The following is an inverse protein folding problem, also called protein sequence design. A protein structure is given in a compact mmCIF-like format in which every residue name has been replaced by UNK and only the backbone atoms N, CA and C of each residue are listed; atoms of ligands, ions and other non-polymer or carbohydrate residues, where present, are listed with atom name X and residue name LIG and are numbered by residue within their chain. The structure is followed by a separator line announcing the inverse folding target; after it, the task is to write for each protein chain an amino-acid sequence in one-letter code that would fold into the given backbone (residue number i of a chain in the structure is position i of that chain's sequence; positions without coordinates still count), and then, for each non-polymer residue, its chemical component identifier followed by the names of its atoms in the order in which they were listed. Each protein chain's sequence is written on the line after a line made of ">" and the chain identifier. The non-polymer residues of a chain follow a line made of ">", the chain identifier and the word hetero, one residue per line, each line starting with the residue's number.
data_IF_340506660160
#
_entry.id   IF_340506660160
#
_cell.length_a   1.000
_cell.length_b   1.000
_cell.length_c   1.000
_cell.angle_alpha   90.00
_cell.angle_beta   90.00
_cell.angle_gamma   90.00
#
_symmetry.space_group_name_H-M   'P 1'
#
loop_
_entity.id
_entity.type
_entity.pdbx_description
1 polymer ?
#
# COMPACT_ATOMS: atom_id res chain seq x y z
N UNK A 1 -34.33 -97.44 -4.30
CA UNK A 1 -33.01 -97.24 -3.36
C UNK A 1 -32.77 -95.97 -3.81
N UNK A 2 -32.38 -94.62 -3.26
CA UNK A 2 -31.75 -93.41 -4.00
C UNK A 2 -30.91 -93.02 -2.72
N UNK A 3 -29.60 -93.00 -3.57
CA UNK A 3 -28.22 -92.28 -2.68
C UNK A 3 -29.02 -90.67 -2.74
N UNK A 4 -28.20 -90.50 -1.53
CA UNK A 4 -28.37 -88.77 -1.01
C UNK A 4 -27.23 -87.75 -1.69
N UNK A 5 -27.12 -87.08 -2.62
CA UNK A 5 -26.81 -85.78 -3.18
C UNK A 5 -26.17 -84.93 -2.20
N UNK A 6 -25.02 -84.92 -1.47
CA UNK A 6 -24.73 -84.06 -0.75
C UNK A 6 -23.83 -82.49 -1.15
N UNK A 7 -24.52 -82.23 -0.88
CA UNK A 7 -24.21 -80.63 -1.77
C UNK A 7 -23.62 -79.22 -0.50
N UNK A 8 -21.81 -79.43 -1.17
CA UNK A 8 -21.21 -78.73 -0.32
C UNK A 8 -21.14 -77.16 -1.01
N UNK A 9 -21.41 -76.25 0.63
CA UNK A 9 -21.59 -74.80 0.39
C UNK A 9 -20.08 -74.58 0.03
N UNK A 10 -19.71 -73.69 -0.72
CA UNK A 10 -18.32 -72.56 -1.26
C UNK A 10 -18.74 -71.71 -0.19
N UNK A 11 -18.14 -71.01 0.80
CA UNK A 11 -17.72 -69.66 1.65
C UNK A 11 -17.38 -69.05 0.46
N UNK A 12 -17.21 -68.03 0.16
CA UNK A 12 -17.16 -66.85 -0.73
C UNK A 12 -15.53 -66.08 -0.05
N UNK A 13 -14.60 -66.46 -0.71
CA UNK A 13 -13.40 -65.98 0.08
C UNK A 13 -13.62 -64.01 0.10
N UNK A 14 -13.15 -63.76 0.57
CA UNK A 14 -13.38 -61.82 0.96
C UNK A 14 -12.21 -61.71 -0.38
N UNK A 15 -12.73 -60.22 -1.06
CA UNK A 15 -11.79 -60.20 -2.23
C UNK A 15 -10.84 -59.40 -2.16
N UNK A 16 -9.65 -59.33 -1.06
CA UNK A 16 -8.62 -58.96 -0.98
C UNK A 16 -7.55 -57.98 -1.99
N UNK A 17 -7.77 -57.13 -2.37
CA UNK A 17 -7.07 -56.29 -3.43
C UNK A 17 -5.58 -56.46 -3.01
N UNK A 18 -5.14 -57.33 -4.13
CA UNK A 18 -3.38 -57.27 -3.60
C UNK A 18 -3.01 -55.66 -4.48
N UNK A 19 -2.30 -55.40 -3.78
CA UNK A 19 -1.92 -53.73 -4.40
C UNK A 19 -0.34 -54.26 -4.30
N UNK A 20 0.49 -53.89 -5.33
CA UNK A 20 2.09 -54.32 -4.87
C UNK A 20 2.41 -53.23 -4.10
N UNK A 21 3.11 -53.83 -3.65
CA UNK A 21 4.29 -52.80 -2.37
C UNK A 21 4.90 -51.57 -2.66
N UNK A 22 4.67 -51.44 -3.92
CA UNK A 22 5.05 -49.91 -4.19
C UNK A 22 3.78 -48.98 -3.80
N UNK A 23 2.99 -49.52 -4.23
CA UNK A 23 1.59 -48.55 -4.46
C UNK A 23 0.95 -48.36 -2.92
N UNK A 24 1.26 -49.44 -2.22
CA UNK A 24 1.08 -49.43 -0.76
C UNK A 24 1.93 -47.95 0.04
N UNK A 25 3.31 -47.91 -0.03
CA UNK A 25 4.04 -46.76 0.45
C UNK A 25 3.51 -45.91 -0.20
N UNK A 26 3.52 -45.71 -1.38
CA UNK A 26 3.15 -44.30 -2.08
C UNK A 26 0.98 -43.99 -1.07
N UNK A 27 0.59 -44.80 -1.43
CA UNK A 27 -0.77 -44.08 -0.78
C UNK A 27 -0.58 -44.18 0.71
N UNK A 28 0.44 -45.06 1.39
CA UNK A 28 0.81 -43.90 2.91
C UNK A 28 0.78 -42.53 3.34
N UNK A 29 2.21 -42.26 2.18
CA UNK A 29 2.62 -41.25 2.08
C UNK A 29 1.50 -40.06 1.61
N UNK A 30 0.66 -40.39 0.57
CA UNK A 30 -0.39 -39.95 0.42
C UNK A 30 -0.96 -39.61 1.39
N UNK A 31 -1.92 -40.97 2.15
CA UNK A 31 -2.55 -40.56 3.09
C UNK A 31 -2.18 -40.00 4.21
N UNK A 32 -0.88 -39.88 5.00
CA UNK A 32 -0.36 -39.37 5.91
C UNK A 32 -0.23 -37.60 5.53
N UNK A 33 0.00 -37.22 4.07
CA UNK A 33 0.05 -35.71 3.50
C UNK A 33 -1.55 -35.30 4.12
N UNK A 34 -2.18 -35.66 3.28
CA UNK A 34 -3.87 -35.21 3.37
C UNK A 34 -4.09 -35.31 4.95
N UNK A 35 -3.93 -36.67 5.91
CA UNK A 35 -4.49 -36.31 7.41
C UNK A 35 -3.76 -35.16 7.94
N UNK A 36 -2.43 -34.87 7.51
CA UNK A 36 -2.08 -33.35 8.40
C UNK A 36 -2.66 -32.52 7.49
N UNK A 37 -2.85 -32.04 6.34
CA UNK A 37 -3.19 -30.37 5.79
C UNK A 37 -4.16 -30.32 5.07
N UNK A 38 -5.36 -31.89 5.38
CA UNK A 38 -7.02 -31.54 5.15
C UNK A 38 -7.36 -31.07 6.17
N UNK A 39 -7.20 -31.59 7.61
CA UNK A 39 -7.60 -30.23 8.63
C UNK A 39 -7.35 -28.91 8.43
N UNK A 40 -6.19 -28.46 8.27
CA UNK A 40 -5.52 -27.13 8.07
C UNK A 40 -6.41 -26.57 6.83
N UNK A 41 -6.17 -27.04 5.66
CA UNK A 41 -7.71 -26.72 4.98
C UNK A 41 -8.62 -26.43 4.97
N UNK A 42 -9.43 -27.24 6.22
CA UNK A 42 -10.92 -27.07 6.68
C UNK A 42 -10.90 -26.11 7.62
N UNK A 43 -10.32 -25.72 8.26
CA UNK A 43 -10.34 -24.47 9.74
C UNK A 43 -10.20 -23.38 8.66
N UNK A 44 -8.69 -23.40 7.52
CA UNK A 44 -8.68 -22.13 6.62
C UNK A 44 -10.00 -21.71 6.17
N UNK A 45 -10.66 -22.47 5.06
CA UNK A 45 -12.08 -22.63 4.26
C UNK A 45 -13.40 -21.91 5.51
N UNK A 46 -12.92 -22.93 7.07
CA UNK A 46 -14.01 -22.55 7.75
C UNK A 46 -14.01 -20.90 7.96
N UNK A 47 -12.84 -20.54 8.67
CA UNK A 47 -12.54 -18.70 8.94
C UNK A 47 -12.56 -17.97 7.74
N UNK A 48 -12.67 -18.35 6.38
CA UNK A 48 -12.87 -17.84 5.44
C UNK A 48 -14.41 -17.61 5.32
N UNK A 49 -14.52 -18.63 5.84
CA UNK A 49 -16.76 -18.66 5.79
C UNK A 49 -16.77 -18.12 6.80
N UNK A 50 -16.76 -18.24 7.98
CA UNK A 50 -17.33 -17.61 9.18
C UNK A 50 -16.73 -16.21 9.32
N UNK A 51 -15.70 -15.40 8.72
CA UNK A 51 -15.45 -14.42 9.08
C UNK A 51 -15.59 -13.62 10.50
N UNK A 52 -14.80 -14.68 11.32
CA UNK A 52 -15.22 -14.44 13.23
C UNK A 52 -15.05 -12.93 13.19
N UNK A 53 -15.53 -12.62 14.18
CA UNK A 53 -15.55 -11.10 14.34
C UNK A 53 -14.28 -10.40 15.25
N UNK A 54 -13.52 -11.51 15.69
CA UNK A 54 -12.04 -10.97 16.28
C UNK A 54 -10.91 -11.41 15.34
N UNK A 55 -11.41 -11.93 13.70
CA UNK A 55 -10.53 -11.95 12.87
C UNK A 55 -10.89 -10.77 12.15
N UNK A 56 -11.14 -9.42 12.75
CA UNK A 56 -11.47 -8.22 12.43
C UNK A 56 -10.56 -7.75 11.58
N UNK A 57 -10.82 -6.75 10.57
CA UNK A 57 -9.39 -5.93 9.32
C UNK A 57 -8.94 -4.96 10.25
N UNK A 58 -9.40 -5.04 11.61
CA UNK A 58 -8.52 -4.05 12.67
C UNK A 58 -7.10 -4.14 12.76
N UNK A 59 -6.61 -5.26 12.65
CA UNK A 59 -5.13 -5.66 13.09
C UNK A 59 -4.26 -6.16 11.65
N UNK A 60 -3.30 -4.60 11.47
CA UNK A 60 -2.27 -4.67 10.96
C UNK A 60 -1.26 -5.32 11.62
N UNK A 61 -1.11 -6.62 10.65
CA UNK A 61 0.34 -7.40 11.10
C UNK A 61 1.51 -6.75 10.79
N UNK A 62 1.75 -5.38 10.38
CA UNK A 62 3.05 -4.77 10.34
C UNK A 62 2.88 -3.65 11.22
N UNK A 63 2.16 -3.28 11.58
CA UNK A 63 2.12 -1.44 12.06
C UNK A 63 1.02 -1.81 13.49
N UNK A 64 1.40 -1.56 14.43
CA UNK A 64 1.12 -1.04 15.72
C UNK A 64 0.77 0.58 16.00
N UNK A 65 0.02 1.02 16.78
CA UNK A 65 0.25 2.58 17.19
C UNK A 65 -0.04 2.02 18.94
N UNK A 66 1.34 3.40 19.34
CA UNK A 66 0.94 3.46 20.21
C UNK A 66 -0.29 3.89 21.71
N UNK A 67 -1.01 5.01 20.56
CA UNK A 67 -2.16 5.72 21.04
C UNK A 67 -2.78 5.63 19.52
N UNK A 68 -3.94 5.16 20.07
CA UNK A 68 -5.14 5.79 19.10
C UNK A 68 -6.14 6.49 19.47
N UNK A 69 -5.54 8.02 19.07
CA UNK A 69 -6.63 9.05 19.34
C UNK A 69 -7.25 8.96 18.96
N UNK A 70 -8.85 9.46 18.72
CA UNK A 70 -9.48 10.20 17.85
C UNK A 70 -9.63 11.31 16.84
N UNK A 71 -9.54 11.65 15.42
CA UNK A 71 -8.97 12.79 14.81
C UNK A 71 -9.98 13.70 15.35
N UNK A 72 -11.06 13.53 15.78
CA UNK A 72 -12.18 14.75 16.01
C UNK A 72 -12.47 15.13 17.49
N UNK A 73 -12.49 16.11 17.59
CA UNK A 73 -13.65 16.18 19.15
C UNK A 73 -15.11 17.19 19.20
N UNK A 74 -15.86 16.74 19.91
CA UNK A 74 -17.03 17.52 19.69
C UNK A 74 -16.78 18.66 21.18
N UNK A 75 -17.17 19.80 20.13
CA UNK A 75 -17.30 20.79 20.60
C UNK A 75 -18.85 21.62 20.98
N UNK A 76 -18.86 21.29 22.64
CA UNK A 76 -20.57 21.38 22.85
C UNK A 76 -20.60 22.44 22.97
N UNK A 77 -19.95 23.76 22.84
CA UNK A 77 -20.72 24.49 23.10
C UNK A 77 -21.96 25.61 21.25
N UNK A 78 -21.37 25.05 20.15
CA UNK A 78 -22.08 24.94 19.11
C UNK A 78 -22.12 23.49 18.74
N UNK A 79 -21.90 22.78 19.35
CA UNK A 79 -22.67 21.21 18.63
C UNK A 79 -21.64 21.11 17.33
N UNK A 80 -20.59 21.33 17.14
CA UNK A 80 -19.99 20.96 16.05
C UNK A 80 -18.65 20.16 16.47
N UNK A 81 -18.02 19.37 15.49
CA UNK A 81 -16.83 18.41 15.38
C UNK A 81 -16.02 19.36 14.97
N UNK A 82 -14.28 19.23 15.48
CA UNK A 82 -13.57 20.07 15.22
C UNK A 82 -11.89 18.83 15.27
N UNK A 83 -11.39 19.62 14.50
CA UNK A 83 -9.92 18.64 14.63
C UNK A 83 -9.32 18.58 16.57
N UNK A 84 -8.77 17.81 17.23
CA UNK A 84 -8.14 18.04 18.02
C UNK A 84 -7.11 18.88 18.28
N UNK A 85 -7.03 19.56 19.23
CA UNK A 85 -5.70 20.45 19.63
C UNK A 85 -4.39 19.82 19.21
N UNK A 86 -4.37 18.33 19.96
CA UNK A 86 -2.86 17.50 19.82
C UNK A 86 -2.91 17.11 18.31
N UNK A 87 -3.82 16.86 17.24
CA UNK A 87 -3.95 16.66 15.78
C UNK A 87 -3.56 17.55 14.94
N UNK A 88 -3.61 18.90 15.50
CA UNK A 88 -3.37 20.05 14.60
C UNK A 88 -1.76 20.30 13.90
N UNK A 89 -1.13 19.60 14.85
CA UNK A 89 0.37 18.92 14.20
C UNK A 89 0.30 19.10 12.57
N UNK A 90 -0.70 18.00 12.81
CA UNK A 90 -0.65 17.22 11.52
C UNK A 90 -1.97 17.06 10.16
N UNK A 91 -2.55 17.83 10.72
CA UNK A 91 -4.33 18.14 10.23
C UNK A 91 -4.24 19.27 10.33
N UNK A 92 -4.69 20.36 9.28
CA UNK A 92 -5.79 21.25 9.59
C UNK A 92 -6.82 21.59 10.06
N UNK A 93 -6.81 22.71 11.07
CA UNK A 93 -8.29 22.63 11.20
C UNK A 93 -9.73 23.17 10.74
N UNK A 94 -10.53 22.04 10.83
CA UNK A 94 -11.82 21.71 10.16
C UNK A 94 -12.76 21.36 11.05
N UNK A 95 -13.94 21.96 10.54
CA UNK A 95 -15.70 21.81 11.86
C UNK A 95 -16.60 21.07 10.61
N UNK A 96 -17.77 20.18 11.25
CA UNK A 96 -18.58 20.18 10.81
C UNK A 96 -19.41 20.01 11.75
N UNK A 97 -21.21 19.89 11.52
CA UNK A 97 -22.35 19.94 12.51
C UNK A 97 -22.29 18.15 13.47
N UNK A 98 -22.48 18.32 14.28
CA UNK A 98 -22.79 16.86 15.20
C UNK A 98 -23.30 16.39 14.10
N UNK A 99 -24.54 16.73 14.15
CA UNK A 99 -25.68 16.17 13.62
C UNK A 99 -25.64 16.50 12.11
N UNK A 100 -26.01 15.40 11.14
CA UNK A 100 -26.11 15.56 9.96
C UNK A 100 -27.69 15.71 9.37
N UNK A 101 -27.94 17.01 8.77
CA UNK A 101 -29.53 16.94 8.68
C UNK A 101 -29.82 16.15 6.95
N UNK A 102 -31.48 16.34 7.01
CA UNK A 102 -31.66 15.15 6.01
C UNK A 102 -30.98 15.39 4.29
N UNK A 103 -30.86 17.00 4.50
CA UNK A 103 -30.42 17.55 3.04
C UNK A 103 -29.45 17.02 2.60
N UNK A 104 -28.38 17.02 3.82
CA UNK A 104 -26.45 17.13 3.91
C UNK A 104 -26.50 15.85 2.79
N UNK A 105 -25.44 15.57 2.16
CA UNK A 105 -24.47 14.94 1.54
C UNK A 105 -23.17 15.44 2.03
N UNK A 106 -22.53 14.42 2.93
CA UNK A 106 -21.33 14.35 3.93
C UNK A 106 -20.07 13.35 3.02
N UNK A 107 -18.99 14.13 2.90
CA UNK A 107 -17.93 13.41 2.57
C UNK A 107 -16.36 13.73 3.22
N UNK A 108 -15.92 12.77 3.44
CA UNK A 108 -14.75 12.91 3.85
C UNK A 108 -13.55 12.41 3.10
N UNK A 109 -12.68 13.31 2.94
CA UNK A 109 -11.30 13.04 1.53
C UNK A 109 -10.41 12.61 2.78
N UNK A 110 -9.86 11.29 2.58
CA UNK A 110 -8.92 10.70 3.33
C UNK A 110 -7.66 11.08 2.69
N UNK A 111 -6.15 11.62 2.94
CA UNK A 111 -5.04 11.14 2.25
C UNK A 111 -4.25 11.67 3.03
N UNK A 112 -2.74 12.17 2.07
CA UNK A 112 -1.74 12.98 3.11
C UNK A 112 -1.72 14.06 2.74
N UNK A 113 -0.50 15.08 2.62
CA UNK A 113 -0.30 16.32 2.31
C UNK A 113 -1.13 16.83 1.57
N UNK A 114 -1.37 16.38 0.33
CA UNK A 114 -1.81 16.79 -0.86
C UNK A 114 -3.34 16.92 -0.75
N UNK A 115 -3.59 15.80 0.27
CA UNK A 115 -5.52 16.04 0.54
C UNK A 115 -5.27 17.58 1.14
N UNK A 116 -4.53 17.36 2.48
CA UNK A 116 -4.89 18.75 3.09
C UNK A 116 -4.54 20.36 2.41
N UNK A 117 -3.63 20.44 1.09
CA UNK A 117 -3.42 21.66 0.31
C UNK A 117 -2.56 21.70 0.84
N UNK A 118 -1.40 21.62 1.11
CA UNK A 118 0.17 21.60 1.37
C UNK A 118 0.73 22.11 0.39
N UNK A 119 1.14 23.17 -0.21
CA UNK A 119 2.04 24.06 0.97
C UNK A 119 1.45 25.09 1.15
N UNK A 120 0.10 24.95 0.21
CA UNK A 120 -0.78 26.15 0.91
C UNK A 120 -1.96 25.94 2.06
N UNK A 121 -3.28 27.27 1.89
CA UNK A 121 -3.71 26.78 3.24
C UNK A 121 -5.30 25.80 3.00
N UNK A 122 -6.32 25.23 3.65
CA UNK A 122 -6.50 24.04 3.28
C UNK A 122 -8.26 25.35 2.64
N UNK A 123 -8.19 26.17 2.77
CA UNK A 123 -9.51 27.22 1.76
C UNK A 123 -9.00 26.92 0.42
N UNK A 124 -7.68 26.37 -0.36
CA UNK A 124 -7.42 25.78 -1.76
C UNK A 124 -7.13 24.58 -1.88
N UNK A 125 -7.29 23.84 -0.93
CA UNK A 125 -7.27 22.68 -1.32
C UNK A 125 -8.06 22.10 -2.09
N UNK A 126 -7.92 21.04 -3.01
CA UNK A 126 -9.35 20.26 -3.72
C UNK A 126 -10.72 19.81 -3.49
N UNK A 127 -10.46 19.87 -1.58
CA UNK A 127 -11.62 19.56 -1.18
C UNK A 127 -12.35 20.67 -0.94
N UNK A 128 -11.78 22.07 -0.52
CA UNK A 128 -12.71 22.83 -1.02
C UNK A 128 -13.64 23.44 -2.09
N UNK A 129 -12.60 23.41 -3.09
CA UNK A 129 -12.92 23.55 -4.25
C UNK A 129 -13.96 22.37 -4.61
N UNK A 130 -13.56 20.91 -4.18
CA UNK A 130 -15.39 20.09 -4.73
C UNK A 130 -16.32 20.60 -3.82
N UNK A 131 -16.13 20.94 -2.72
CA UNK A 131 -17.67 21.53 -1.69
C UNK A 131 -17.89 23.07 -2.49
N UNK A 132 -17.56 23.70 -2.97
CA UNK A 132 -17.59 24.94 -3.97
C UNK A 132 -18.54 24.32 -5.42
N UNK A 133 -17.61 23.14 -5.89
CA UNK A 133 -18.15 22.81 -7.70
C UNK A 133 -19.83 22.12 -6.84
N UNK A 134 -19.53 21.08 -6.12
CA UNK A 134 -20.87 20.58 -5.93
C UNK A 134 -21.72 21.15 -5.17
N UNK A 135 -21.60 22.48 -4.51
CA UNK A 135 -22.93 23.48 -3.83
C UNK A 135 -23.36 24.47 -5.44
N UNK A 136 -22.36 24.62 -6.07
CA UNK A 136 -22.72 25.77 -7.29
C UNK A 136 -23.75 24.70 -8.27
N UNK A 137 -23.33 23.28 -8.17
CA UNK A 137 -23.98 22.83 -9.61
C UNK A 137 -25.38 21.86 -8.89
N UNK A 138 -25.86 22.38 -7.54
CA UNK A 138 -26.68 21.30 -6.83
C UNK A 138 -26.82 22.36 -5.55
N UNK A 139 -27.82 23.25 -5.76
CA UNK A 139 -27.76 24.54 -5.08
C UNK A 139 -28.79 24.04 -3.86
N UNK A 140 -29.94 23.75 -4.53
CA UNK A 140 -30.59 22.48 -3.53
C UNK A 140 -30.51 21.64 -2.30
N UNK A 141 -29.17 21.40 -2.69
CA UNK A 141 -28.92 20.04 -1.37
C UNK A 141 -27.35 21.00 -1.06
N UNK A 142 -27.01 20.43 0.70
CA UNK A 142 -25.84 20.85 1.29
C UNK A 142 -24.74 20.15 1.20
N UNK A 143 -23.91 20.25 0.77
CA UNK A 143 -22.57 19.68 0.94
C UNK A 143 -21.66 19.94 1.72
N UNK A 144 -21.25 18.72 3.22
CA UNK A 144 -20.34 18.53 3.81
C UNK A 144 -18.70 18.24 3.70
N UNK A 145 -17.85 18.91 2.89
CA UNK A 145 -16.51 17.96 2.34
C UNK A 145 -15.66 18.34 3.29
N UNK A 146 -15.05 17.12 3.95
CA UNK A 146 -14.36 17.08 5.27
C UNK A 146 -13.13 16.89 5.14
N UNK A 147 -12.32 17.68 5.31
CA UNK A 147 -10.66 17.43 4.77
C UNK A 147 -9.99 16.62 5.98
N UNK A 148 -9.73 15.47 6.07
CA UNK A 148 -9.05 14.79 6.85
C UNK A 148 -7.74 14.12 6.09
N UNK A 149 -7.02 15.29 5.43
CA UNK A 149 -5.42 15.13 4.84
C UNK A 149 -4.87 14.93 6.11
N UNK A 150 -3.93 14.38 6.55
CA UNK A 150 -2.98 14.24 7.50
C UNK A 150 -1.54 14.89 6.62
N UNK A 151 -0.36 15.37 7.60
CA UNK A 151 0.89 15.41 6.88
C UNK A 151 1.72 14.00 7.01
N UNK A 152 2.61 13.85 5.94
CA UNK A 152 3.23 12.72 5.69
C UNK A 152 2.39 11.20 6.12
N UNK A 153 0.82 11.20 6.56
CA UNK A 153 0.46 10.24 6.66
C UNK A 153 0.51 9.38 5.56
N UNK A 154 0.81 7.93 5.52
CA UNK A 154 0.57 6.96 4.46
C UNK A 154 -0.41 5.64 4.61
N UNK A 155 -0.89 5.27 3.93
CA UNK A 155 -2.18 4.08 4.02
C UNK A 155 -2.70 3.78 5.15
N UNK A 156 -1.63 2.76 5.70
CA UNK A 156 -1.60 2.41 7.16
C UNK A 156 -2.27 3.26 8.40
N UNK A 157 -1.87 4.88 8.40
CA UNK A 157 -2.48 5.82 8.94
C UNK A 157 -3.34 6.13 8.57
N UNK A 158 -4.20 6.04 7.56
CA UNK A 158 -5.25 6.32 7.34
C UNK A 158 -6.82 5.18 7.49
N UNK A 159 -6.07 4.07 7.71
CA UNK A 159 -7.49 2.89 8.26
C UNK A 159 -7.94 3.70 9.77
N UNK A 160 -7.56 3.84 10.80
CA UNK A 160 -7.97 4.18 12.27
C UNK A 160 -9.03 5.73 11.77
N UNK A 161 -8.10 6.59 11.10
CA UNK A 161 -9.20 7.58 10.73
C UNK A 161 -10.54 7.38 10.03
N UNK A 162 -10.00 6.34 8.95
CA UNK A 162 -11.43 5.97 8.25
C UNK A 162 -12.75 5.37 9.13
N UNK A 163 -12.00 4.26 9.93
CA UNK A 163 -12.61 3.71 11.24
C UNK A 163 -13.90 4.57 11.53
N UNK A 164 -13.02 5.59 12.57
CA UNK A 164 -13.54 6.57 13.29
C UNK A 164 -14.85 7.47 12.57
N UNK A 165 -14.29 7.78 10.95
CA UNK A 165 -15.23 8.36 10.12
C UNK A 165 -16.95 7.64 9.75
N UNK A 166 -16.42 5.88 9.59
CA UNK A 166 -17.62 5.55 9.78
C UNK A 166 -18.58 4.84 10.56
N UNK A 167 -17.73 5.21 11.93
CA UNK A 167 -18.48 4.52 13.23
C UNK A 167 -19.06 5.82 13.62
N UNK A 168 -18.40 7.16 13.96
CA UNK A 168 -19.01 8.45 14.13
C UNK A 168 -20.31 9.16 13.49
N UNK A 169 -19.89 9.55 12.20
CA UNK A 169 -20.07 10.54 11.67
C UNK A 169 -20.85 10.88 10.25
N UNK A 170 -21.10 9.38 10.46
CA UNK A 170 -22.53 9.26 9.60
C UNK A 170 -22.58 9.46 7.60
N UNK A 171 -20.92 9.44 7.07
CA UNK A 171 -20.27 9.82 5.69
C UNK A 171 -21.42 8.86 4.68
N UNK A 172 -21.48 9.77 3.70
CA UNK A 172 -22.74 9.52 2.49
C UNK A 172 -21.17 8.74 1.37
N UNK A 173 -20.48 9.24 1.44
CA UNK A 173 -18.89 9.28 0.28
C UNK A 173 -17.54 9.54 1.05
N UNK A 174 -16.94 7.83 0.91
CA UNK A 174 -15.25 8.46 1.64
C UNK A 174 -14.55 8.48 0.07
N UNK A 175 -13.74 9.45 0.18
CA UNK A 175 -12.57 9.59 -1.00
C UNK A 175 -11.40 9.10 -0.15
N UNK A 176 -10.77 8.65 -1.40
CA UNK A 176 -9.34 8.43 -0.45
C UNK A 176 -8.11 8.43 -1.67
N UNK A 177 -7.31 9.47 -1.57
CA UNK A 177 -6.12 9.92 -2.27
C UNK A 177 -5.30 10.20 -1.54
N UNK A 178 -4.15 8.87 -1.55
CA UNK A 178 -3.09 8.02 -0.93
C UNK A 178 -2.22 7.72 -1.83
N UNK A 179 -0.45 7.06 -1.54
CA UNK A 179 0.22 6.56 -2.15
C UNK A 179 1.49 7.74 -1.79
N UNK A 180 1.51 8.82 -1.66
CA UNK A 180 2.69 9.34 -1.60
C UNK A 180 4.07 9.57 -0.98
N UNK A 181 3.40 9.18 0.85
CA UNK A 181 4.15 8.72 1.78
C UNK A 181 4.62 7.38 2.09
N UNK A 182 4.16 6.30 1.18
CA UNK A 182 4.60 4.94 1.80
C UNK A 182 5.69 4.65 2.34
N UNK A 183 6.88 6.02 1.92
CA UNK A 183 8.33 5.25 2.16
C UNK A 183 8.44 6.26 3.54
N UNK A 184 7.93 6.93 4.34
CA UNK A 184 8.11 7.63 4.62
C UNK A 184 8.75 7.54 6.52
N UNK A 185 8.16 6.66 6.58
CA UNK A 185 8.42 6.07 8.03
C UNK A 185 9.25 4.47 7.67
N UNK A 186 10.05 4.30 8.56
CA UNK A 186 11.06 3.33 9.03
C UNK A 186 9.93 2.46 9.97
N UNK A 187 9.25 1.76 9.06
CA UNK A 187 8.18 0.29 9.74
C UNK A 187 9.09 -0.66 9.89
N UNK A 188 9.16 -1.39 11.20
CA UNK A 188 9.73 -2.70 11.18
C UNK A 188 9.43 -3.50 10.12
N UNK A 189 9.64 -3.26 8.86
CA UNK A 189 10.18 -4.45 8.33
C UNK A 189 10.98 -5.45 8.35
N UNK A 190 11.53 -5.64 9.50
CA UNK A 190 13.22 -5.83 10.24
C UNK A 190 13.25 -7.68 10.09
N UNK A 191 12.22 -7.85 9.90
CA UNK A 191 11.65 -9.30 9.87
C UNK A 191 11.67 -9.65 8.17
N UNK A 192 11.24 -8.93 7.12
CA UNK A 192 11.28 -9.24 5.77
C UNK A 192 12.60 -8.19 5.21
N UNK A 193 13.89 -8.13 6.32
CA UNK A 193 14.93 -7.35 5.73
C UNK A 193 15.78 -8.77 6.11
N UNK A 194 15.68 -9.13 6.72
CA UNK A 194 16.45 -10.37 7.38
C UNK A 194 16.52 -11.33 6.91
N UNK A 195 15.37 -11.51 6.07
CA UNK A 195 14.96 -13.42 4.90
C UNK A 195 15.37 -12.58 3.71
N UNK A 196 16.45 -14.30 3.20
CA UNK A 196 16.43 -13.94 1.40
C UNK A 196 15.52 -13.95 0.95
N UNK A 197 15.67 -13.49 -0.42
CA UNK A 197 14.42 -13.19 -1.41
C UNK A 197 13.62 -14.50 -1.33
N UNK A 198 14.25 -15.52 -1.68
CA UNK A 198 13.83 -17.01 -1.45
C UNK A 198 12.70 -17.48 -0.97
N UNK A 199 12.47 -16.61 0.63
CA UNK A 199 11.18 -16.90 0.91
C UNK A 199 10.05 -16.24 1.21
N UNK A 200 10.28 -15.21 0.34
CA UNK A 200 9.42 -14.59 -0.20
C UNK A 200 8.03 -14.85 -0.30
N UNK A 201 7.81 -16.07 -1.38
CA UNK A 201 6.62 -16.87 -1.89
C UNK A 201 5.90 -17.24 -0.56
N UNK A 202 6.96 -17.66 0.21
CA UNK A 202 6.08 -18.69 1.46
C UNK A 202 5.64 -17.93 2.39
N UNK A 203 6.32 -16.27 2.69
CA UNK A 203 5.72 -15.25 3.81
C UNK A 203 4.63 -14.62 3.02
N UNK A 204 4.64 -14.56 1.51
CA UNK A 204 3.32 -13.67 1.29
C UNK A 204 2.19 -15.07 1.51
N UNK A 205 2.43 -16.64 1.08
CA UNK A 205 1.39 -17.33 1.46
C UNK A 205 0.89 -17.24 2.78
N UNK A 206 2.35 -17.40 3.87
CA UNK A 206 1.68 -17.27 5.08
C UNK A 206 0.74 -16.18 5.64
N UNK A 207 0.82 -15.08 5.05
CA UNK A 207 0.04 -13.55 4.93
C UNK A 207 -1.16 -13.77 4.49
N UNK A 208 -1.23 -14.61 3.82
CA UNK A 208 -2.59 -14.84 2.88
C UNK A 208 -3.64 -16.00 3.42
N UNK A 209 -2.70 -16.34 4.48
CA UNK A 209 -3.88 -17.71 5.22
C UNK A 209 -4.38 -16.96 6.59
N UNK A 210 -5.83 -17.44 6.67
CA UNK A 210 -6.63 -16.77 7.72
C UNK A 210 -6.43 -17.45 9.28
N UNK A 211 -5.63 -18.82 9.07
CA UNK A 211 -5.59 -19.55 9.94
C UNK A 211 -4.32 -19.43 10.48
N UNK A 212 -2.90 -18.27 9.94
CA UNK A 212 -1.77 -18.11 10.56
C UNK A 212 -2.24 -16.65 10.70
N UNK A 213 -2.74 -15.81 10.38
CA UNK A 213 -3.54 -14.04 10.76
C UNK A 213 -3.77 -14.94 12.18
N UNK A 214 -4.61 -15.89 12.37
CA UNK A 214 -5.99 -16.13 13.40
C UNK A 214 -4.71 -16.28 14.61
N UNK A 215 -3.69 -17.35 14.32
CA UNK A 215 -2.25 -17.71 15.32
C UNK A 215 -1.87 -16.34 15.98
N UNK A 216 -1.28 -16.06 14.92
CA UNK A 216 -0.94 -14.36 15.05
C UNK A 216 -1.48 -14.13 16.16
N UNK A 217 -2.71 -13.41 15.45
CA UNK A 217 -4.23 -12.62 16.71
C UNK A 217 -4.23 -12.78 18.11
N UNK A 218 -4.00 -14.64 18.29
CA UNK A 218 -3.81 -15.12 19.51
C UNK A 218 -2.79 -14.53 20.40
N UNK A 219 -2.08 -15.49 19.74
CA UNK A 219 -0.49 -14.72 20.28
C UNK A 219 -0.44 -13.76 20.62
N UNK A 220 -0.42 -12.68 20.16
CA UNK A 220 -0.47 -11.34 20.65
C UNK A 220 -2.18 -10.87 21.29
N UNK A 221 -3.39 -11.37 21.46
CA UNK A 221 -3.21 -11.43 22.70
C UNK A 221 -3.29 -11.44 24.39
N UNK A 222 -2.66 -12.96 23.95
CA UNK A 222 -1.64 -13.41 25.85
C UNK A 222 -0.55 -12.67 25.77
N UNK A 223 -0.15 -11.73 25.23
CA UNK A 223 1.19 -11.21 24.96
C UNK A 223 1.09 -10.13 25.23
N UNK A 224 0.40 -9.31 26.75
CA UNK A 224 0.28 -7.91 27.70
C UNK A 224 2.45 -7.67 27.29
N UNK A 225 2.97 -6.93 26.98
CA UNK A 225 3.84 -5.89 27.04
C UNK A 225 5.33 -5.90 26.40
N UNK A 226 5.55 -7.21 25.85
CA UNK A 226 7.28 -7.11 25.66
C UNK A 226 7.44 -7.76 24.57
N UNK A 227 7.07 -7.33 23.14
CA UNK A 227 7.73 -7.46 21.89
C UNK A 227 7.40 -6.67 21.21
N UNK A 228 8.72 -6.32 20.54
CA UNK A 228 8.73 -5.29 19.19
C UNK A 228 7.88 -5.44 18.19
N UNK A 229 6.56 -5.33 17.90
CA UNK A 229 6.27 -4.69 17.10
C UNK A 229 6.79 -3.64 16.89
N UNK A 230 6.87 -2.77 16.10
CA UNK A 230 7.27 -1.61 15.95
C UNK A 230 5.68 -0.71 15.84
N UNK A 231 5.69 -0.75 17.10
CA UNK A 231 4.48 -0.02 17.57
C UNK A 231 4.42 2.05 17.23
N UNK A 232 3.93 2.12 16.46
CA UNK A 232 4.08 3.57 15.50
C UNK A 232 3.72 4.84 16.81
N UNK A 233 3.93 5.62 16.62
CA UNK A 233 3.48 6.97 17.43
C UNK A 233 2.48 7.30 17.48
N UNK A 234 1.44 7.49 17.66
CA UNK A 234 0.53 8.61 16.46
C UNK A 234 0.84 9.76 16.04
N UNK A 235 2.09 10.24 16.36
CA UNK A 235 2.51 10.92 15.70
C UNK A 235 3.66 10.38 14.62
N UNK A 236 3.37 11.08 13.16
CA UNK A 236 4.57 10.47 12.11
C UNK A 236 6.03 10.73 12.56
N UNK A 237 6.61 10.04 12.39
CA UNK A 237 8.07 9.87 12.49
C UNK A 237 8.73 9.73 11.47
N UNK A 238 8.70 10.84 10.38
CA UNK A 238 9.86 10.22 9.15
C UNK A 238 11.13 10.36 8.89
N UNK A 239 11.50 9.24 8.08
CA UNK A 239 12.93 9.27 8.34
C UNK A 239 13.83 10.54 7.81
N UNK A 240 12.96 11.05 6.96
CA UNK A 240 13.63 12.59 6.35
C UNK A 240 13.86 13.63 7.59
N UNK A 241 13.20 13.43 8.36
CA UNK A 241 13.34 14.65 9.98
C UNK A 241 14.43 13.97 10.63
N UNK A 242 14.78 12.84 10.46
CA UNK A 242 15.67 12.52 11.07
C UNK A 242 17.53 13.63 10.38
N UNK A 243 18.39 13.25 11.56
CA UNK A 243 19.90 13.90 10.75
C UNK A 243 20.33 13.14 10.49
N UNK A 244 20.52 13.97 8.94
CA UNK A 244 20.89 12.86 7.22
C UNK A 244 20.05 11.69 7.12
N UNK A 245 18.40 12.10 7.63
CA UNK A 245 17.68 11.64 6.96
C UNK A 245 17.64 11.08 5.43
N UNK A 246 18.06 11.75 4.51
CA UNK A 246 18.19 11.50 3.26
C UNK A 246 19.13 10.54 2.84
N UNK A 247 19.86 10.08 3.84
CA UNK A 247 21.32 9.25 3.50
C UNK A 247 21.14 8.20 3.75
N UNK A 248 20.07 7.70 4.56
CA UNK A 248 19.28 6.30 5.54
C UNK A 248 18.42 5.77 4.33
N UNK A 249 17.87 6.29 3.36
CA UNK A 249 17.05 5.81 1.93
C UNK A 249 18.37 5.08 1.14
N UNK A 250 17.81 3.80 0.80
CA UNK A 250 18.89 2.93 0.02
C UNK A 250 18.32 2.60 -0.97
N UNK A 251 18.65 2.23 -2.17
CA UNK A 251 18.61 0.93 -2.91
C UNK A 251 18.15 -0.19 -2.46
N UNK A 252 16.75 -1.12 -2.13
CA UNK A 252 16.44 -2.08 -1.45
C UNK A 252 15.24 -2.83 -2.10
N UNK A 253 15.31 -3.52 -3.19
CA UNK A 253 14.12 -4.17 -3.21
C UNK A 253 12.84 -5.04 -2.56
N UNK A 254 13.57 -5.79 -1.44
CA UNK A 254 13.02 -6.20 -0.73
C UNK A 254 12.17 -5.28 0.71
N UNK A 255 12.64 -4.05 0.66
CA UNK A 255 12.02 -3.32 1.47
C UNK A 255 10.89 -2.24 0.81
N UNK A 256 10.74 -2.43 -0.48
CA UNK A 256 10.49 -1.41 -1.60
C UNK A 256 9.30 -2.66 -1.89
N UNK A 257 9.45 -3.99 -2.25
CA UNK A 257 8.15 -4.76 -2.37
C UNK A 257 7.37 -5.32 -0.86
N UNK A 258 8.28 -4.73 -0.02
CA UNK A 258 6.89 -4.69 1.29
C UNK A 258 6.38 -4.17 1.70
N UNK A 259 7.16 -2.44 1.23
CA UNK A 259 5.70 -1.21 1.47
C UNK A 259 5.21 -1.75 0.07
N UNK A 260 5.05 -1.65 -0.83
CA UNK A 260 4.21 -1.81 -2.23
C UNK A 260 2.81 -2.68 -1.59
N UNK A 261 3.55 -3.93 -0.91
CA UNK A 261 2.55 -5.47 -0.76
C UNK A 261 2.03 -4.63 0.68
N UNK A 262 2.07 -3.89 1.75
CA UNK A 262 1.68 -3.04 2.30
C UNK A 262 0.31 -2.57 2.24
N UNK A 263 0.64 -1.68 1.33
CA UNK A 263 0.06 -0.50 0.55
C UNK A 263 -1.34 -1.24 -0.05
N UNK A 264 -1.28 -2.12 -0.71
CA UNK A 264 -2.10 -3.26 -1.37
C UNK A 264 -3.23 -3.23 -0.07
N UNK A 265 -1.95 -4.02 0.73
CA UNK A 265 -2.81 -4.75 1.81
C UNK A 265 -4.22 -3.68 2.74
N UNK A 266 -3.42 -2.42 3.02
CA UNK A 266 -4.08 -1.44 3.40
C UNK A 266 -5.04 -0.74 2.64
N UNK A 267 -5.14 -0.93 1.31
CA UNK A 267 -6.02 0.12 0.29
C UNK A 267 -7.15 -1.23 0.36
N UNK A 268 -6.49 -2.66 -0.15
CA UNK A 268 -8.30 -3.35 0.03
C UNK A 268 -9.01 -3.53 1.42
N UNK A 269 -7.84 -3.76 2.79
CA UNK A 269 -8.44 -3.37 4.14
C UNK A 269 -10.31 -2.14 4.25
N UNK A 270 -9.35 -0.78 3.77
CA UNK A 270 -10.03 0.07 3.82
C UNK A 270 -11.45 0.31 2.82
N UNK A 271 -11.40 -0.77 1.47
CA UNK A 271 -12.42 -0.70 0.73
C UNK A 271 -13.36 -1.74 1.50
N UNK A 272 -12.80 -3.23 1.70
CA UNK A 272 -13.83 -3.79 2.67
C UNK A 272 -14.14 -3.12 4.48
N UNK A 273 -13.61 -2.29 4.60
CA UNK A 273 -14.71 -1.58 5.59
C UNK A 273 -15.71 -0.78 5.05
N UNK A 274 -15.52 -0.07 4.40
CA UNK A 274 -16.60 0.87 3.44
C UNK A 274 -17.59 -0.12 3.30
N UNK A 275 -17.29 -0.97 2.61
CA UNK A 275 -18.26 -2.18 2.00
C UNK A 275 -19.25 -2.88 2.66
N UNK A 276 -18.18 -3.21 4.10
CA UNK A 276 -19.17 -4.07 5.26
C UNK A 276 -19.80 -2.67 5.93
N UNK A 277 -19.84 -1.23 5.59
CA UNK A 277 -20.48 -0.47 6.58
C UNK A 277 -21.44 -0.13 5.05
N UNK A 278 -21.73 -0.26 3.91
CA UNK A 278 -22.19 0.09 2.75
C UNK A 278 -22.69 1.48 2.31
N UNK A 279 -20.63 2.15 3.21
CA UNK A 279 -20.70 3.53 2.07
C UNK A 279 -19.72 3.10 1.18
N UNK A 280 -20.40 3.93 -0.58
CA UNK A 280 -19.83 4.30 -1.16
C UNK A 280 -18.11 4.91 -1.51
N UNK A 281 -17.35 4.62 -2.11
CA UNK A 281 -15.54 4.71 -1.74
C UNK A 281 -15.70 5.23 -3.68
N UNK A 282 -14.72 6.23 -3.27
CA UNK A 282 -13.94 6.85 -4.55
C UNK A 282 -12.09 6.90 -4.40
N UNK A 283 -11.50 6.13 -5.03
CA UNK A 283 -9.72 5.80 -4.98
C UNK A 283 -9.63 7.18 -5.83
N UNK A 284 -9.12 8.00 -5.32
CA UNK A 284 -7.70 8.97 -6.13
C UNK A 284 -6.27 8.82 -6.54
N UNK A 285 -5.90 8.71 -7.25
CA UNK A 285 -4.36 8.29 -7.48
C UNK A 285 -3.76 9.80 -7.65
N UNK A 286 -3.20 10.32 -6.81
CA UNK A 286 -2.49 11.93 -6.36
C UNK A 286 -2.00 12.30 -7.75
N UNK A 287 -1.60 12.98 -8.00
CA UNK A 287 -1.10 13.83 -9.54
C UNK A 287 0.31 14.09 -8.45
N UNK A 288 1.17 14.12 -9.28
CA UNK A 288 2.97 14.55 -9.24
C UNK A 288 3.54 15.43 -10.36
N UNK A 289 4.02 16.21 -10.37
CA UNK A 289 4.77 17.52 -11.54
C UNK A 289 6.25 16.04 -11.90
N UNK A 290 5.85 15.58 -13.14
CA UNK A 290 6.67 14.70 -13.54
C UNK A 290 8.26 15.49 -14.16
N UNK A 291 7.68 16.59 -14.45
CA UNK A 291 8.98 17.58 -15.47
C UNK A 291 9.67 18.14 -14.20
N UNK A 292 8.90 19.13 -13.52
CA UNK A 292 9.76 20.01 -12.44
C UNK A 292 10.23 19.21 -10.92
N UNK A 293 9.96 18.43 -10.64
CA UNK A 293 10.32 17.09 -9.80
C UNK A 293 11.30 16.16 -10.00
N UNK A 294 12.16 16.56 -9.78
CA UNK A 294 13.56 15.49 -9.71
C UNK A 294 13.07 14.48 -8.73
N UNK A 295 14.31 13.70 -8.99
CA UNK A 295 14.37 12.48 -7.87
C UNK A 295 14.55 12.51 -6.72
N UNK A 296 14.30 12.69 -5.65
CA UNK A 296 15.22 13.02 -4.05
C UNK A 296 16.20 12.44 -4.04
N UNK A 297 16.64 11.12 -4.61
CA UNK A 297 17.64 10.59 -4.32
C UNK A 297 18.02 9.45 -5.07
N UNK A 298 19.16 9.94 -5.74
CA UNK A 298 19.83 8.99 -6.71
C UNK A 298 20.86 7.97 -6.36
N UNK A 299 20.97 6.71 -6.35
CA UNK A 299 22.19 6.12 -5.91
C UNK A 299 23.09 4.96 -7.03
N UNK A 300 24.20 5.14 -7.18
CA UNK A 300 25.04 4.61 -8.37
C UNK A 300 25.05 3.24 -8.10
N UNK A 301 25.01 2.09 -8.97
CA UNK A 301 25.04 1.22 -8.91
C UNK A 301 26.61 0.61 -8.01
N UNK A 302 26.03 -0.62 -7.16
CA UNK A 302 27.45 -0.90 -5.95
C UNK A 302 28.27 -1.51 -6.84
N UNK A 303 27.98 -2.53 -8.04
CA UNK A 303 28.69 -3.49 -8.73
C UNK A 303 29.54 -2.35 -9.73
N UNK A 304 29.69 -1.16 -10.17
CA UNK A 304 30.53 -0.37 -10.63
C UNK A 304 31.88 -1.14 -9.96
N UNK A 305 33.03 -1.23 -10.95
CA UNK A 305 34.40 -1.23 -10.58
C UNK A 305 34.69 0.29 -10.55
N UNK A 306 36.02 0.78 -9.81
CA UNK A 306 36.28 2.00 -9.97
C UNK A 306 36.72 2.58 -11.73
N UNK A 307 36.78 1.88 -12.79
CA UNK A 307 37.36 2.60 -13.94
C UNK A 307 35.87 2.89 -14.83
N UNK A 308 35.34 1.50 -14.99
CA UNK A 308 33.54 1.88 -14.90
C UNK A 308 33.01 3.41 -14.39
N UNK A 309 33.35 3.74 -12.64
CA UNK A 309 32.66 4.57 -12.11
C UNK A 309 33.42 6.14 -12.51
N UNK A 310 34.07 5.97 -13.10
CA UNK A 310 35.20 7.06 -13.51
C UNK A 310 34.87 7.32 -14.64
N UNK A 311 34.91 6.61 -15.81
CA UNK A 311 33.94 6.73 -17.23
C UNK A 311 32.50 7.20 -16.94
N UNK A 312 31.84 6.49 -16.44
CA UNK A 312 30.46 7.26 -15.96
C UNK A 312 30.42 8.46 -15.32
N UNK A 313 30.73 9.11 -14.42
CA UNK A 313 31.50 10.17 -14.00
C UNK A 313 31.65 11.36 -15.20
N UNK A 314 32.71 10.49 -16.13
CA UNK A 314 33.28 11.73 -16.75
C UNK A 314 32.23 12.01 -17.89
N UNK A 315 30.96 11.06 -18.33
CA UNK A 315 30.17 11.19 -19.38
C UNK A 315 28.96 12.19 -18.61
N UNK A 316 28.66 11.96 -17.27
CA UNK A 316 27.46 12.72 -16.86
C UNK A 316 28.06 14.26 -16.79
N UNK A 317 29.66 14.64 -16.49
CA UNK A 317 30.37 15.73 -16.56
C UNK A 317 30.00 16.00 -18.13
N UNK A 318 30.58 15.82 -18.80
CA UNK A 318 30.06 16.32 -20.16
C UNK A 318 28.79 16.35 -21.01
N UNK A 319 28.14 15.50 -20.34
CA UNK A 319 26.59 15.92 -20.60
C UNK A 319 26.54 17.54 -19.67
N UNK A 320 26.51 17.37 -18.49
CA UNK A 320 26.12 18.52 -18.03
C UNK A 320 27.08 19.87 -19.04
N UNK A 321 28.22 19.80 -19.16
CA UNK A 321 28.72 20.96 -19.85
C UNK A 321 28.29 21.02 -20.75
N UNK A 322 27.59 20.00 -21.79
CA UNK A 322 27.34 21.00 -23.24
C UNK A 322 25.67 20.71 -22.96
N UNK A 323 25.07 20.82 -21.73
CA UNK A 323 23.32 21.05 -21.71
C UNK A 323 23.05 22.08 -22.54
N UNK A 324 23.38 23.25 -22.24
CA UNK A 324 23.26 24.85 -22.51
C UNK A 324 23.51 24.66 -24.18
N UNK A 325 24.46 24.34 -24.38
CA UNK A 325 24.92 24.78 -26.13
C UNK A 325 24.91 23.80 -27.01
N UNK A 326 25.17 22.34 -26.83
CA UNK A 326 24.70 21.34 -27.99
C UNK A 326 24.13 20.28 -27.00
N UNK A 327 22.87 20.29 -27.18
CA UNK A 327 21.51 18.97 -26.42
C UNK A 327 21.81 17.70 -27.31
N UNK A 328 22.21 17.97 -28.42
CA UNK A 328 23.09 16.33 -29.19
C UNK A 328 24.02 15.67 -28.74
N UNK A 329 25.26 16.38 -28.19
CA UNK A 329 26.09 15.90 -27.48
C UNK A 329 25.64 15.84 -26.15
N UNK A 330 24.99 16.87 -25.74
CA UNK A 330 24.41 16.27 -23.94
C UNK A 330 23.73 14.32 -24.08
N UNK A 331 22.94 14.89 -24.91
CA UNK A 331 22.17 13.42 -25.32
C UNK A 331 22.63 11.90 -25.29
N UNK A 332 23.78 12.11 -25.94
CA UNK A 332 24.79 11.22 -26.49
C UNK A 332 25.43 10.61 -25.49
N UNK A 333 26.03 11.35 -24.54
CA UNK A 333 26.75 11.55 -23.37
C UNK A 333 26.04 10.94 -22.33
N UNK A 334 24.47 11.65 -22.20
CA UNK A 334 23.61 10.84 -21.27
C UNK A 334 23.61 8.99 -21.01
N UNK A 335 22.97 9.01 -22.66
CA UNK A 335 22.99 7.34 -23.09
C UNK A 335 24.29 6.58 -22.76
N UNK A 336 25.62 7.14 -23.16
CA UNK A 336 27.00 6.49 -22.52
C UNK A 336 26.76 6.22 -21.32
N UNK A 337 26.25 7.47 -20.46
CA UNK A 337 26.30 7.00 -18.82
C UNK A 337 25.35 5.93 -18.42
N UNK A 338 24.20 6.22 -18.95
CA UNK A 338 23.08 5.27 -18.91
C UNK A 338 23.68 3.50 -19.49
N UNK A 339 24.25 3.07 -20.43
CA UNK A 339 24.86 2.30 -20.74
C UNK A 339 25.83 1.54 -19.56
N UNK A 340 26.49 2.43 -18.81
CA UNK A 340 27.45 2.16 -17.21
C UNK A 340 26.27 1.97 -16.27
N UNK A 341 25.54 2.76 -15.95
CA UNK A 341 24.38 2.61 -15.27
C UNK A 341 23.04 2.95 -15.22
N UNK A 342 22.44 1.95 -15.75
CA UNK A 342 21.14 1.72 -15.92
C UNK A 342 19.98 2.46 -14.62
N UNK A 343 20.71 2.62 -13.15
CA UNK A 343 19.97 2.34 -11.98
C UNK A 343 20.42 4.08 -11.61
N UNK A 344 20.83 4.68 -12.15
CA UNK A 344 20.78 6.00 -11.77
C UNK A 344 20.18 7.21 -12.18
N UNK A 345 18.83 7.22 -11.07
CA UNK A 345 17.55 8.20 -11.72
C UNK A 345 17.75 9.53 -12.17
N UNK A 346 19.13 9.80 -11.51
CA UNK A 346 19.41 11.86 -12.10
C UNK A 346 19.85 11.40 -13.24
N UNK A 347 20.24 10.49 -14.05
CA UNK A 347 20.55 10.49 -15.46
C UNK A 347 19.68 10.25 -16.46
N UNK A 348 18.53 9.75 -15.88
CA UNK A 348 16.92 9.65 -16.77
C UNK A 348 16.31 10.91 -16.64
N UNK A 349 16.69 11.39 -15.40
CA UNK A 349 15.71 12.80 -15.28
C UNK A 349 16.59 14.03 -15.76
N UNK A 350 17.85 13.83 -16.48
CA UNK A 350 18.68 15.07 -17.00
C UNK A 350 18.39 14.72 -18.55
N UNK A 351 18.11 13.29 -18.44
CA UNK A 351 17.97 12.68 -20.31
C UNK A 351 16.56 12.97 -20.42
N UNK A 352 15.29 13.04 -19.90
CA UNK A 352 14.32 13.87 -19.99
C UNK A 352 14.17 15.21 -20.31
N UNK A 353 15.08 16.32 -19.26
CA UNK A 353 14.99 17.37 -19.50
C UNK A 353 15.71 18.40 -21.23
N UNK A 354 16.51 17.28 -21.18
CA UNK A 354 17.32 17.43 -22.84
C UNK A 354 16.32 17.25 -23.67
N UNK A 355 15.48 15.87 -23.78
CA UNK A 355 14.64 15.86 -24.82
C UNK A 355 13.47 16.39 -24.63
N UNK A 356 12.60 16.96 -23.38
CA UNK A 356 11.64 18.11 -23.15
C UNK A 356 12.37 19.41 -24.06
N UNK A 357 13.54 20.17 -23.97
CA UNK A 357 14.08 21.01 -24.50
C UNK A 357 14.24 21.28 -26.07
N UNK A 358 14.34 19.50 -26.57
CA UNK A 358 14.13 19.50 -27.82
C UNK A 358 12.76 19.52 -28.43
N UNK A 359 11.55 19.72 -27.90
CA UNK A 359 10.39 19.23 -28.31
C UNK A 359 9.99 17.77 -28.26
N UNK A 360 11.21 16.50 -27.83
CA UNK A 360 10.67 15.46 -27.87
C UNK A 360 10.09 14.88 -26.23
N UNK A 361 8.60 15.46 -26.18
CA UNK A 361 7.96 15.08 -25.51
C UNK A 361 7.78 14.04 -25.09
N UNK A 362 7.60 12.93 -26.03
CA UNK A 362 7.22 11.42 -26.11
C UNK A 362 8.20 10.53 -25.42
N UNK A 363 9.60 10.85 -25.47
CA UNK A 363 11.25 10.31 -25.02
C UNK A 363 11.04 11.31 -23.45
N UNK A 364 10.99 12.41 -23.41
CA UNK A 364 10.99 13.15 -22.03
C UNK A 364 9.97 12.11 -21.06
N UNK A 365 8.67 11.84 -21.30
CA UNK A 365 7.87 12.02 -20.31
C UNK A 365 8.26 10.22 -19.92
N UNK A 366 9.08 9.60 -20.67
CA UNK A 366 9.73 8.35 -20.58
C UNK A 366 10.63 8.06 -19.74
N UNK A 367 11.45 9.19 -19.97
CA UNK A 367 12.58 9.30 -19.13
C UNK A 367 12.06 9.76 -17.58
N UNK A 368 11.40 10.90 -17.41
CA UNK A 368 10.73 10.93 -16.49
C UNK A 368 10.28 10.11 -15.54
N UNK A 369 9.49 9.08 -16.22
CA UNK A 369 8.51 7.94 -15.10
C UNK A 369 10.61 7.07 -14.94
N UNK A 370 10.99 6.56 -16.17
CA UNK A 370 12.19 6.36 -15.06
C UNK A 370 12.74 6.54 -14.31
N UNK A 371 12.92 8.05 -14.14
CA UNK A 371 13.47 8.69 -12.60
C UNK A 371 13.09 8.36 -11.76
N UNK A 372 11.04 8.62 -11.93
CA UNK A 372 10.67 8.57 -10.73
C UNK A 372 10.29 7.14 -10.24
N UNK A 373 10.93 5.96 -11.14
CA UNK A 373 10.94 4.13 -10.72
C UNK A 373 12.07 3.99 -10.02
N UNK A 374 12.89 4.88 -10.41
CA UNK A 374 14.11 4.34 -9.85
C UNK A 374 15.05 5.57 -8.78
N UNK A 375 14.17 6.07 -8.11
CA UNK A 375 13.68 7.50 -6.92
C UNK A 375 13.96 6.28 -6.16
N UNK A 376 15.43 6.02 -5.52
CA UNK A 376 15.71 5.91 -4.04
C UNK A 376 14.63 5.99 -2.56
N UNK A 377 14.58 7.61 -2.85
CA UNK A 377 13.28 7.66 -2.01
C UNK A 377 12.27 8.48 -2.64
N UNK A 378 11.23 7.55 -2.95
CA UNK A 378 10.16 7.39 -3.81
C UNK A 378 8.99 8.26 -2.47
N UNK A 379 8.75 9.53 -2.34
CA UNK A 379 7.68 10.20 -1.71
C UNK A 379 6.52 10.68 -3.27
N UNK A 380 6.49 10.35 -3.59
CA UNK A 380 5.41 10.30 -4.86
C UNK A 380 4.37 8.85 -5.13
N UNK A 381 3.57 8.72 -5.21
CA UNK A 381 3.01 7.68 -5.73
C UNK A 381 3.56 6.87 -7.15
N UNK A 382 4.15 5.62 -7.51
CA UNK A 382 4.82 5.34 -8.61
C UNK A 382 4.22 4.37 -9.39
N UNK A 383 4.36 3.86 -10.40
CA UNK A 383 3.97 3.39 -11.49
C UNK A 383 3.44 1.58 -10.61
N UNK A 384 3.73 1.20 -9.67
CA UNK A 384 3.04 0.18 -8.80
C UNK A 384 2.31 0.21 -7.92
N UNK A 385 2.18 1.52 -6.79
CA UNK A 385 0.96 2.18 -5.80
C UNK A 385 -0.08 2.50 -6.75
N UNK A 386 0.18 2.90 -8.66
CA UNK A 386 -1.33 3.60 -9.03
C UNK A 386 -1.82 2.42 -9.31
N UNK A 387 -0.88 1.79 -9.96
CA UNK A 387 -1.74 0.52 -10.67
C UNK A 387 -2.29 -0.63 -9.69
N UNK A 388 -1.73 -0.73 -8.32
CA UNK A 388 -2.62 -1.02 -7.13
C UNK A 388 -4.05 -0.67 -7.11
N UNK A 389 -4.08 1.08 -6.85
CA UNK A 389 -5.32 1.65 -6.85
C UNK A 389 -6.59 1.53 -7.96
N UNK A 390 -5.69 1.30 -9.22
CA UNK A 390 -6.27 1.00 -10.48
C UNK A 390 -6.92 -0.57 -10.07
N UNK A 391 -6.59 -1.17 -10.01
CA UNK A 391 -6.78 -2.55 -9.67
C UNK A 391 -7.49 -3.02 -8.76
N UNK A 392 -7.05 -2.47 -7.56
CA UNK A 392 -8.33 -2.48 -5.98
C UNK A 392 -9.80 -1.76 -6.43
N UNK A 393 -9.67 -0.59 -7.46
CA UNK A 393 -10.97 -0.13 -7.65
C UNK A 393 -11.46 -1.21 -8.76
N UNK A 394 -10.83 -2.02 -9.64
CA UNK A 394 -11.89 -2.99 -10.31
C UNK A 394 -12.39 -4.58 -9.34
N UNK A 395 -11.59 -4.79 -8.43
CA UNK A 395 -12.05 -5.88 -7.79
C UNK A 395 -13.15 -5.09 -7.34
N UNK A 396 -12.89 -4.17 -6.67
CA UNK A 396 -14.15 -4.42 -5.58
C UNK A 396 -15.42 -3.23 -6.46
N UNK A 397 -15.50 -3.06 -7.98
CA UNK A 397 -16.00 -1.58 -8.51
C UNK A 397 -16.61 -0.77 -7.77
N UNK A 398 -15.25 0.19 -7.26
CA UNK A 398 -15.67 1.41 -6.89
C UNK A 398 -15.15 2.21 -7.80
N UNK A 399 -15.29 3.55 -7.72
CA UNK A 399 -15.24 4.65 -8.66
C UNK A 399 -13.63 4.64 -8.58
N UNK A 400 -12.31 5.32 -9.60
CA UNK A 400 -11.59 5.35 -9.55
C UNK A 400 -11.27 6.47 -10.66
N UNK A 401 -10.53 7.55 -9.89
CA UNK A 401 -10.14 8.80 -10.42
C UNK A 401 -8.69 9.34 -10.62
N UNK A 402 -8.07 9.07 -12.38
CA UNK A 402 -6.37 9.31 -11.75
C UNK A 402 -6.33 10.63 -12.63
N UNK A 403 -5.32 11.62 -11.53
CA UNK A 403 -5.28 12.67 -11.24
C UNK A 403 -4.08 12.74 -12.37
N UNK A 404 -3.04 11.81 -12.85
CA UNK A 404 -1.92 12.22 -13.33
C UNK A 404 -1.84 12.18 -15.15
#
# INVERSE_FOLDING_TARGET
>A
MPEESRRGGQKGRPFFLHLPRLHKRWIFRISTILLVFLPLLLIEAALRILSPKWLEPNFDPLVGFSSNQPLFELNPTNATFRIRKNQLRSFAQNTFPHKKSRDTFRIFCLGGSTVQGRPYSIETSFTSWLRLALQTQHPEKKFEVINCGGVSYASYRLVPVLQECLNQYDPDLILICTGNNEFLEDRSYRFTKKFAPSLDPVLRFARSSRLIQSVISLANHNRSSDTPHSTLDGQVNAMLDYERGIERYHRNEAWQTSVKDHFRLNIHRMLRICNDRRVPVMLVSPCFNLKDSPPFKSEASKTLDKEASQKWKSHLKAASDNMRDDLDKAIAQLQKALSIDKGYAATWYALGQAYLQKSHFQKAKQCFQQALELDVCPLRVNTALRATLKQAAKNWSVLFYDLQ
#
